data_IF_391379911031
#
_entry.id   IF_391379911031
#
_cell.length_a   1.000
_cell.length_b   1.000
_cell.length_c   1.000
_cell.angle_alpha   90.00
_cell.angle_beta   90.00
_cell.angle_gamma   90.00
#
_symmetry.space_group_name_H-M   'P 1'
#
loop_
_entity.id
_entity.type
_entity.pdbx_description
1 polymer ?
#
# COMPACT_ATOMS: atom_id res chain seq x y z
N UNK A 1 -20.96 20.73 1.74
CA UNK A 1 -20.15 20.31 0.63
C UNK A 1 -18.84 20.90 1.12
N UNK A 2 -17.89 21.35 1.76
CA UNK A 2 -17.01 21.91 2.53
C UNK A 2 -16.40 21.12 2.46
N UNK A 3 -17.05 20.51 3.46
CA UNK A 3 -16.27 18.93 4.33
C UNK A 3 -16.32 17.64 3.75
N UNK A 4 -16.93 17.18 2.73
CA UNK A 4 -16.75 16.21 2.05
C UNK A 4 -15.68 16.61 0.90
N UNK A 5 -15.66 17.29 0.59
CA UNK A 5 -14.37 17.72 -0.75
C UNK A 5 -13.34 17.46 0.29
N UNK A 6 -13.03 18.05 1.33
CA UNK A 6 -11.90 17.84 2.40
C UNK A 6 -11.54 16.72 2.44
N UNK A 7 -12.72 15.47 3.18
CA UNK A 7 -12.63 14.36 3.08
C UNK A 7 -12.11 13.77 1.48
N UNK A 8 -12.14 13.98 0.40
CA UNK A 8 -11.57 13.62 -0.46
C UNK A 8 -10.53 13.58 -0.80
N UNK A 9 -10.32 14.61 -0.65
CA UNK A 9 -8.72 15.22 -0.66
C UNK A 9 -8.23 14.63 0.25
N UNK A 10 -8.25 14.50 1.47
CA UNK A 10 -7.66 14.47 2.90
C UNK A 10 -7.04 12.14 2.62
N UNK A 11 -8.31 12.01 2.04
CA UNK A 11 -8.03 10.46 2.07
C UNK A 11 -7.11 9.87 0.56
N UNK A 12 -7.59 10.97 -0.65
CA UNK A 12 -6.46 10.89 -2.00
C UNK A 12 -4.80 10.89 -1.65
N UNK A 13 -4.89 12.09 -0.70
CA UNK A 13 -3.56 12.31 -0.34
C UNK A 13 -3.12 11.16 0.50
N UNK A 14 -3.68 10.59 1.88
CA UNK A 14 -3.31 9.08 2.75
C UNK A 14 -2.95 8.52 1.61
N UNK A 15 -3.81 7.81 0.06
CA UNK A 15 -3.67 6.81 -0.58
C UNK A 15 -2.10 7.07 -1.36
N UNK A 16 -1.82 8.05 -1.64
CA UNK A 16 -0.52 8.56 -1.87
C UNK A 16 0.60 8.81 -1.53
N UNK A 17 0.60 8.99 0.03
CA UNK A 17 1.16 8.55 1.18
C UNK A 17 1.85 6.94 1.43
N UNK A 18 0.95 6.23 1.62
CA UNK A 18 0.50 5.02 1.34
C UNK A 18 1.54 4.12 0.57
N UNK A 19 1.38 4.54 -0.62
CA UNK A 19 1.80 4.31 -1.86
C UNK A 19 3.24 4.37 -2.35
N UNK A 20 3.49 5.79 -1.99
CA UNK A 20 4.60 6.34 -1.55
C UNK A 20 5.63 5.61 -0.90
N UNK A 21 5.47 5.59 0.94
CA UNK A 21 5.93 5.13 1.93
C UNK A 21 6.38 3.81 1.78
N UNK A 22 5.14 3.24 1.21
CA UNK A 22 5.60 1.40 1.70
C UNK A 22 6.59 0.49 1.25
N UNK A 23 7.42 1.08 -0.07
CA UNK A 23 8.09 1.01 -0.77
C UNK A 23 9.14 1.18 -0.20
N UNK A 24 9.27 1.94 0.75
CA UNK A 24 10.66 2.64 1.18
C UNK A 24 10.73 1.62 2.35
N UNK A 25 9.32 1.61 3.41
CA UNK A 25 9.74 1.28 4.46
C UNK A 25 10.01 -0.92 4.12
N UNK A 26 9.59 -1.27 2.74
CA UNK A 26 10.07 -2.56 2.53
C UNK A 26 11.56 -2.43 2.27
N UNK A 27 12.07 -1.47 1.55
CA UNK A 27 13.35 -1.35 1.47
C UNK A 27 14.77 -1.40 2.71
N UNK A 28 13.63 -0.48 3.73
CA UNK A 28 14.49 -0.32 5.01
C UNK A 28 14.68 -1.96 5.75
N UNK A 29 12.99 -2.26 5.49
CA UNK A 29 13.26 -3.72 6.71
C UNK A 29 14.27 -4.71 5.69
N UNK A 30 14.72 -4.61 4.22
CA UNK A 30 15.79 -5.50 3.65
C UNK A 30 16.84 -5.02 4.30
N UNK A 31 16.89 -3.56 4.38
CA UNK A 31 18.33 -3.31 4.73
C UNK A 31 18.75 -3.50 6.11
N UNK A 32 18.11 -3.87 6.96
CA UNK A 32 17.89 -3.73 8.50
C UNK A 32 18.19 -5.64 9.06
N UNK A 33 17.19 -6.24 7.31
CA UNK A 33 17.29 -7.79 8.04
C UNK A 33 18.85 -8.17 7.82
N UNK A 34 19.82 -7.12 6.96
CA UNK A 34 20.81 -8.01 6.00
C UNK A 34 22.26 -7.36 7.00
N UNK A 35 21.49 -6.68 7.83
CA UNK A 35 22.76 -5.93 9.01
C UNK A 35 22.56 -7.00 9.89
N UNK A 36 21.51 -7.36 10.44
CA UNK A 36 21.21 -8.41 11.62
C UNK A 36 21.86 -9.70 10.96
N UNK A 37 21.56 -10.56 9.29
CA UNK A 37 22.27 -11.78 9.12
C UNK A 37 23.71 -11.14 8.59
N UNK A 38 24.55 -9.74 9.41
CA UNK A 38 26.26 -9.18 8.70
C UNK A 38 26.19 -9.73 7.44
N UNK A 39 24.92 -9.21 6.45
CA UNK A 39 25.77 -8.99 5.39
C UNK A 39 25.10 -7.68 4.96
N UNK A 40 25.95 -7.13 3.89
CA UNK A 40 25.53 -5.93 3.33
C UNK A 40 24.19 -6.16 2.22
N UNK A 41 23.32 -5.59 2.72
CA UNK A 41 21.86 -4.99 2.05
C UNK A 41 21.96 -4.15 1.14
N UNK A 42 20.86 -4.66 0.01
CA UNK A 42 20.38 -3.41 -1.11
C UNK A 42 20.15 -2.46 -0.54
N UNK A 43 20.44 -1.16 -1.89
CA UNK A 43 20.52 0.32 -1.29
C UNK A 43 18.04 0.38 -1.00
N UNK A 44 18.54 1.74 -0.01
CA UNK A 44 17.09 1.74 0.21
C UNK A 44 15.74 1.90 -0.79
N UNK A 45 15.96 2.83 -1.98
CA UNK A 45 15.17 2.86 -3.27
C UNK A 45 15.30 1.66 -3.69
N UNK A 46 15.70 0.45 -3.60
CA UNK A 46 15.24 -1.01 -4.37
C UNK A 46 13.72 -1.35 -4.97
N UNK A 47 13.57 -1.48 -3.68
CA UNK A 47 12.21 -1.56 -3.87
C UNK A 47 11.17 -0.92 -4.99
N UNK A 48 11.54 0.30 -4.93
CA UNK A 48 10.89 1.45 -6.29
C UNK A 48 11.71 0.78 -7.55
N UNK A 49 13.18 0.29 -7.43
CA UNK A 49 13.74 -0.15 -9.07
C UNK A 49 12.59 -1.69 -9.39
N UNK A 50 12.99 -2.21 -8.57
CA UNK A 50 11.92 -3.61 -8.58
C UNK A 50 10.64 -3.39 -9.07
N UNK A 51 9.76 -2.51 -8.66
CA UNK A 51 8.48 -1.41 -9.15
C UNK A 51 8.49 -1.86 -10.35
N UNK A 52 9.45 -0.44 -10.97
CA UNK A 52 9.86 0.08 -11.91
C UNK A 52 9.98 -1.18 -13.06
N UNK A 53 10.78 -2.11 -12.88
CA UNK A 53 10.72 -3.47 -13.48
C UNK A 53 9.92 -4.16 -13.60
N UNK A 54 9.23 -4.47 -12.56
CA UNK A 54 8.07 -5.18 -12.83
C UNK A 54 7.08 -4.75 -13.77
N UNK A 55 6.77 -3.34 -13.64
CA UNK A 55 5.44 -3.03 -14.63
C UNK A 55 6.13 -2.72 -16.44
N UNK A 56 7.46 -2.73 -16.45
CA UNK A 56 7.82 -3.33 -17.91
C UNK A 56 8.07 -4.56 -18.11
N UNK A 57 7.21 -5.59 -17.61
CA UNK A 57 8.05 -6.88 -17.86
C UNK A 57 6.19 -7.08 -18.66
N UNK A 58 6.24 -8.55 -19.32
CA UNK A 58 5.11 -8.97 -20.26
C UNK A 58 4.44 -9.73 -18.93
N UNK A 59 3.04 -9.81 -18.72
CA UNK A 59 1.88 -10.18 -18.30
C UNK A 59 2.14 -11.55 -18.75
N UNK A 60 2.52 -12.83 -18.44
CA UNK A 60 2.47 -14.01 -18.55
C UNK A 60 1.13 -14.38 -17.32
N UNK A 61 0.07 -15.18 -17.88
CA UNK A 61 -0.58 -15.44 -17.30
C UNK A 61 -0.67 -17.18 -17.75
N UNK A 62 -0.43 -18.07 -16.29
CA UNK A 62 -0.08 -19.42 -16.75
C UNK A 62 -1.18 -20.21 -15.51
N UNK A 63 -2.70 -20.26 -15.74
CA UNK A 63 -3.48 -20.89 -14.61
C UNK A 63 -4.68 -21.06 -14.99
N UNK A 64 -5.18 -22.51 -14.23
CA UNK A 64 -6.54 -22.92 -14.54
C UNK A 64 -7.71 -22.03 -14.45
N UNK A 65 -7.35 -20.64 -13.87
CA UNK A 65 -8.31 -19.48 -14.23
C UNK A 65 -7.25 -18.37 -14.05
N UNK A 66 -7.19 -17.55 -15.10
CA UNK A 66 -6.32 -16.38 -15.13
C UNK A 66 -7.02 -15.20 -14.54
N UNK A 67 -8.30 -15.33 -15.29
CA UNK A 67 -8.95 -14.07 -14.58
C UNK A 67 -9.16 -13.61 -13.41
N UNK A 68 -9.88 -15.05 -12.34
CA UNK A 68 -9.95 -15.27 -11.14
C UNK A 68 -8.27 -14.64 -10.33
N UNK A 69 -7.19 -15.21 -11.19
CA UNK A 69 -5.92 -15.00 -10.37
C UNK A 69 -6.11 -13.00 -10.23
N UNK A 70 -6.08 -12.67 -11.15
CA UNK A 70 -5.75 -10.79 -11.37
C UNK A 70 -6.73 -10.30 -10.30
N UNK A 71 -8.32 -10.66 -10.79
CA UNK A 71 -9.13 -10.41 -9.56
C UNK A 71 -8.56 -10.37 -8.11
N UNK A 72 -7.95 -11.52 -8.02
CA UNK A 72 -7.40 -11.81 -6.28
C UNK A 72 -6.32 -10.70 -6.12
N UNK A 73 -5.52 -11.01 -7.27
CA UNK A 73 -4.11 -9.82 -6.74
C UNK A 73 -4.92 -8.23 -7.11
N UNK A 74 -5.98 -7.89 -7.93
CA UNK A 74 -6.16 -6.88 -7.71
C UNK A 74 -7.01 -6.29 -6.54
N UNK A 75 -7.77 -7.02 -5.83
CA UNK A 75 -8.87 -7.40 -4.46
C UNK A 75 -7.68 -7.06 -3.46
N UNK A 76 -6.49 -7.66 -3.77
CA UNK A 76 -5.48 -8.18 -2.20
C UNK A 76 -4.80 -6.63 -2.03
N UNK A 77 -4.85 -5.84 -2.97
CA UNK A 77 -3.86 -4.31 -2.95
C UNK A 77 -5.09 -3.21 -2.91
N UNK A 78 -6.37 -3.86 -3.29
CA UNK A 78 -7.39 -2.24 -3.14
C UNK A 78 -7.76 -2.52 -1.46
N UNK A 79 -7.37 -3.58 -0.77
CA UNK A 79 -7.78 -3.92 0.67
C UNK A 79 -7.06 -2.93 1.43
N UNK A 80 -5.50 -2.86 1.52
CA UNK A 80 -4.98 -1.66 2.16
C UNK A 80 -5.32 -0.38 1.52
N UNK A 81 -5.43 0.09 0.37
CA UNK A 81 -5.58 1.36 0.34
C UNK A 81 -6.73 1.54 0.65
N UNK A 82 -7.68 0.80 1.02
CA UNK A 82 -9.21 1.02 1.45
C UNK A 82 -9.08 1.62 2.66
N UNK A 83 -8.41 0.99 3.53
CA UNK A 83 -8.05 0.79 5.31
C UNK A 83 -7.60 2.31 5.23
N UNK A 84 -6.47 2.54 4.13
CA UNK A 84 -5.63 3.88 4.10
C UNK A 84 -6.51 5.43 4.34
N UNK A 85 -7.96 4.99 4.02
CA UNK A 85 -8.88 6.07 3.56
C UNK A 85 -9.58 6.63 5.31
N UNK A 86 -9.45 5.65 6.66
CA UNK A 86 -9.79 5.73 8.06
C UNK A 86 -9.15 5.94 8.71
N UNK A 87 -7.37 5.24 8.28
CA UNK A 87 -6.41 6.20 8.79
C UNK A 87 -5.97 7.40 9.10
N UNK A 88 -6.00 8.09 10.36
CA UNK A 88 -5.63 9.06 10.31
C UNK A 88 -3.69 9.12 10.10
N UNK A 89 -3.31 9.93 8.56
CA UNK A 89 -1.89 9.93 8.49
C UNK A 89 -1.17 11.29 8.51
N UNK A 90 -1.70 11.69 9.49
CA UNK A 90 -1.01 13.67 10.28
C UNK A 90 -2.45 14.56 9.92
N UNK A 91 -3.22 13.79 9.04
CA UNK A 91 -4.91 14.78 8.83
C UNK A 91 -5.14 14.75 10.17
N UNK A 92 -5.72 15.24 10.67
CA UNK A 92 -7.37 15.08 11.99
C UNK A 92 -8.37 14.22 10.87
N UNK A 93 -8.47 13.18 11.29
CA UNK A 93 -9.61 12.27 10.41
C UNK A 93 -11.04 12.77 11.07
N UNK A 94 -12.15 13.23 9.78
CA UNK A 94 -12.72 14.34 10.18
C UNK A 94 -14.47 13.61 10.74
N UNK A 95 -14.29 12.08 10.30
CA UNK A 95 -15.62 11.38 10.61
C UNK A 95 -15.14 10.22 10.98
N UNK A 96 -14.46 10.09 11.97
CA UNK A 96 -14.26 8.45 12.33
C UNK A 96 -15.25 8.05 13.09
N UNK A 97 -15.80 7.10 13.05
CA UNK A 97 -17.29 6.71 13.48
C UNK A 97 -16.77 5.23 14.18
N UNK A 98 -17.39 4.77 15.75
CA UNK A 98 -17.12 4.09 17.13
C UNK A 98 -16.88 2.37 15.83
N UNK A 99 -17.58 2.45 14.91
CA UNK A 99 -18.00 1.52 13.77
C UNK A 99 -16.71 1.20 13.00
N UNK A 100 -15.88 1.96 12.65
CA UNK A 100 -14.98 2.29 11.46
C UNK A 100 -13.77 1.23 12.23
N UNK A 101 -13.81 1.51 13.72
CA UNK A 101 -12.69 0.32 14.35
C UNK A 101 -12.97 -1.05 13.96
N UNK A 102 -14.16 -1.42 13.86
CA UNK A 102 -14.41 -2.94 13.24
C UNK A 102 -13.92 -3.30 12.10
N UNK A 103 -14.18 -2.49 11.46
CA UNK A 103 -13.93 -2.20 9.62
C UNK A 103 -12.63 -2.22 9.36
N UNK A 104 -11.59 -1.81 9.89
CA UNK A 104 -10.28 -1.55 10.05
C UNK A 104 -9.89 -3.17 10.18
N UNK A 105 -10.12 -3.61 11.27
CA UNK A 105 -10.07 -4.86 11.27
C UNK A 105 -9.96 -6.14 10.42
N UNK A 106 -11.17 -5.54 10.04
CA UNK A 106 -11.38 -7.03 9.08
C UNK A 106 -10.74 -6.76 7.82
N UNK A 107 -10.95 -5.53 7.14
CA UNK A 107 -10.04 -5.25 5.91
C UNK A 107 -8.62 -5.63 6.05
#
# INVERSE_FOLDING_TARGET
>A
MKSIVVFIIASAFNMLLLISIAPFLDGLMRKVTAIIQSRKGPPLFQSYYDLLKLMGKEDIESGVSPVIQRISAYLAFIGPLVSAAFIPMGLKNINFMPGDAVLLIYL
#
